data_IF_953477071385
#
_entry.id   IF_953477071385
#
_cell.length_a   1.000
_cell.length_b   1.000
_cell.length_c   1.000
_cell.angle_alpha   90.00
_cell.angle_beta   90.00
_cell.angle_gamma   90.00
#
_symmetry.space_group_name_H-M   'P 1'
#
loop_
_entity.id
_entity.type
_entity.pdbx_description
1 polymer ?
#
# COMPACT_ATOMS: atom_id res chain seq x y z
N UNK A 1 2.38 -21.57 -26.43
CA UNK A 1 3.30 -20.27 -25.74
C UNK A 1 2.11 -19.76 -24.53
N UNK A 2 3.41 -19.34 -23.76
CA UNK A 2 2.80 -18.89 -22.65
C UNK A 2 1.98 -17.46 -22.47
N UNK A 3 1.23 -17.35 -21.52
CA UNK A 3 0.62 -16.05 -21.55
C UNK A 3 1.71 -15.02 -21.21
N UNK A 4 1.54 -14.16 -22.19
CA UNK A 4 2.12 -12.85 -21.89
C UNK A 4 1.88 -12.14 -20.57
N UNK A 5 2.36 -12.11 -19.65
CA UNK A 5 2.01 -11.20 -18.20
C UNK A 5 1.77 -9.84 -18.14
N UNK A 6 0.75 -9.60 -17.91
CA UNK A 6 0.45 -7.81 -17.78
C UNK A 6 1.15 -7.20 -17.09
N UNK A 7 1.89 -5.67 -17.72
CA UNK A 7 3.16 -4.97 -17.22
C UNK A 7 2.27 -5.11 -16.08
N UNK A 8 2.84 -4.90 -15.01
CA UNK A 8 2.91 -4.87 -13.45
C UNK A 8 2.43 -2.93 -12.96
N UNK A 9 1.85 -2.87 -12.65
CA UNK A 9 0.99 -1.76 -12.41
C UNK A 9 1.23 -1.39 -11.19
N UNK A 10 1.78 0.01 -10.93
CA UNK A 10 2.42 0.42 -9.14
C UNK A 10 1.03 1.41 -9.68
N UNK A 11 0.46 0.84 -7.86
CA UNK A 11 -0.14 2.15 -7.88
C UNK A 11 0.17 2.99 -6.13
N UNK A 12 0.21 4.28 -6.37
CA UNK A 12 0.38 5.36 -5.25
C UNK A 12 -0.98 5.30 -4.17
N UNK A 13 -0.59 5.27 -2.93
CA UNK A 13 -1.71 5.03 -2.02
C UNK A 13 -0.95 5.78 -0.82
N UNK A 14 -2.06 6.88 -0.67
CA UNK A 14 -1.87 7.98 0.42
C UNK A 14 -2.64 7.15 1.74
N UNK A 15 -1.92 6.81 2.58
CA UNK A 15 -2.58 6.18 3.84
C UNK A 15 -2.47 7.32 5.16
N UNK A 16 -3.49 7.81 5.62
CA UNK A 16 -3.74 8.86 6.69
C UNK A 16 -4.33 8.66 8.19
N UNK A 17 -4.16 8.82 9.45
CA UNK A 17 -4.87 8.52 10.90
C UNK A 17 -5.82 9.52 10.77
N UNK A 18 -7.16 8.97 10.86
CA UNK A 18 -8.40 10.08 11.38
C UNK A 18 -8.05 10.31 12.43
N UNK A 19 -9.03 11.64 12.71
CA UNK A 19 -8.90 11.91 14.14
C UNK A 19 -7.72 12.86 14.80
N UNK A 20 -6.31 12.84 14.04
CA UNK A 20 -5.56 13.08 14.32
C UNK A 20 -5.10 14.65 13.79
N UNK A 21 -4.61 15.81 14.86
CA UNK A 21 -3.75 17.09 14.54
C UNK A 21 -2.80 16.89 14.67
N UNK A 22 -1.59 17.62 13.97
CA UNK A 22 -1.48 17.74 12.61
C UNK A 22 -1.87 16.43 12.05
N UNK A 23 -1.91 16.17 11.36
CA UNK A 23 -2.45 14.92 10.21
C UNK A 23 -1.37 14.01 10.30
N UNK A 24 -1.12 12.95 10.60
CA UNK A 24 0.08 11.70 10.24
C UNK A 24 -0.55 10.89 9.32
N UNK A 25 0.15 10.98 8.11
CA UNK A 25 0.35 10.25 6.98
C UNK A 25 1.84 9.76 6.46
N UNK A 26 0.90 8.37 5.57
CA UNK A 26 2.37 7.57 4.63
C UNK A 26 1.64 7.75 3.13
N UNK A 27 3.00 7.94 2.42
CA UNK A 27 2.90 7.41 1.12
C UNK A 27 3.05 6.49 0.88
N UNK A 28 2.37 4.79 0.00
CA UNK A 28 3.00 3.92 -0.08
C UNK A 28 3.22 3.74 -2.08
N UNK A 29 4.20 3.02 -2.18
CA UNK A 29 4.04 2.38 -3.50
C UNK A 29 3.89 0.84 -3.39
N UNK A 30 2.45 0.38 -4.30
CA UNK A 30 2.06 -1.26 -4.01
C UNK A 30 1.93 -1.76 -5.49
N UNK A 31 2.46 -2.97 -5.59
CA UNK A 31 1.84 -3.59 -6.87
C UNK A 31 0.16 -3.50 -7.21
N UNK A 32 -0.17 -3.82 -8.65
CA UNK A 32 -1.48 -3.89 -8.54
C UNK A 32 -2.00 -5.35 -8.11
N UNK A 33 -0.94 -6.15 -8.05
CA UNK A 33 -2.14 -7.27 -7.46
C UNK A 33 -1.27 -7.58 -6.02
N UNK A 34 -0.98 -6.71 -5.35
CA UNK A 34 -1.05 -6.47 -4.02
C UNK A 34 -2.04 -7.04 -3.24
N UNK A 35 -2.21 -8.41 -2.63
CA UNK A 35 -3.57 -8.66 -1.72
C UNK A 35 -4.19 -7.56 -0.52
N UNK A 36 -5.47 -7.43 -0.27
CA UNK A 36 -5.59 -6.71 0.90
C UNK A 36 -4.55 -6.91 2.15
N UNK A 37 -4.87 -8.18 2.07
CA UNK A 37 -4.04 -9.18 3.58
C UNK A 37 -2.25 -8.28 3.35
N UNK A 38 -1.64 -8.41 2.48
CA UNK A 38 -0.38 -7.93 1.94
C UNK A 38 -0.83 -6.53 2.55
N UNK A 39 -1.73 -5.86 1.68
CA UNK A 39 -1.80 -3.76 2.00
C UNK A 39 -1.75 -3.90 3.58
N UNK A 40 -2.43 -4.57 4.66
CA UNK A 40 -3.00 -4.51 5.55
C UNK A 40 -1.51 -4.31 6.19
N UNK A 41 -0.71 -5.70 6.06
CA UNK A 41 1.05 -5.88 6.90
C UNK A 41 2.22 -4.57 6.59
N UNK A 42 1.99 -3.86 4.83
CA UNK A 42 2.40 -2.83 4.63
C UNK A 42 1.82 -1.70 5.30
N UNK A 43 0.68 -1.12 5.49
CA UNK A 43 0.08 -0.29 6.13
C UNK A 43 0.68 -0.60 7.85
N UNK A 44 0.48 -1.91 8.62
CA UNK A 44 1.28 -1.70 9.94
C UNK A 44 2.73 -1.17 9.79
N UNK A 45 3.28 -1.58 8.99
CA UNK A 45 5.09 -1.81 9.00
C UNK A 45 5.33 -0.37 8.67
N UNK A 46 4.49 0.49 7.58
CA UNK A 46 4.97 1.62 7.51
C UNK A 46 4.80 3.14 8.66
N UNK A 47 3.55 2.08 9.16
CA UNK A 47 2.86 3.11 10.26
C UNK A 47 3.66 2.82 11.51
N UNK A 48 5.10 1.91 11.99
CA UNK A 48 5.53 1.36 13.06
C UNK A 48 4.88 0.77 13.89
N UNK A 49 3.65 0.15 13.87
CA UNK A 49 2.80 -0.62 14.33
C UNK A 49 3.20 -2.37 14.27
N UNK A 50 4.42 -3.01 13.85
CA UNK A 50 4.89 -4.20 13.98
C UNK A 50 5.23 -4.65 15.15
#
# INVERSE_FOLDING_TARGET
MAPKRKPQSIHQIKVSLKNIRPPIWRRLQVDSRTTLGSLHNIIQAAMGWG
#
